data_IF_734482734840
#
_entry.id   IF_734482734840
#
_cell.length_a   1.000
_cell.length_b   1.000
_cell.length_c   1.000
_cell.angle_alpha   90.00
_cell.angle_beta   90.00
_cell.angle_gamma   90.00
#
_symmetry.space_group_name_H-M   'P 1'
#
loop_
_entity.id
_entity.type
_entity.pdbx_description
1 polymer ?
#
# COMPACT_ATOMS: atom_id res chain seq x y z
N UNK A 1 16.71 -17.31 31.30
CA UNK A 1 16.95 -18.27 30.18
C UNK A 1 15.75 -17.88 28.82
N UNK A 2 15.89 -18.63 28.20
CA UNK A 2 15.78 -18.73 26.89
C UNK A 2 14.80 -17.45 26.24
N UNK A 3 15.03 -16.88 25.28
CA UNK A 3 15.25 -16.18 24.08
C UNK A 3 15.13 -17.23 23.01
N UNK A 4 13.50 -17.25 22.57
CA UNK A 4 13.33 -18.19 21.55
C UNK A 4 11.92 -17.70 20.95
N UNK A 5 11.84 -16.77 21.06
CA UNK A 5 10.39 -15.66 20.04
C UNK A 5 11.09 -14.95 19.10
N UNK A 6 11.99 -14.10 18.46
CA UNK A 6 12.52 -13.74 17.49
C UNK A 6 13.25 -14.51 16.36
N UNK A 7 13.95 -15.60 16.55
CA UNK A 7 14.53 -16.43 15.67
C UNK A 7 13.88 -16.93 14.76
N UNK A 8 12.44 -17.53 15.18
CA UNK A 8 11.21 -18.11 14.47
C UNK A 8 10.74 -17.38 13.33
N UNK A 9 10.18 -15.98 13.68
CA UNK A 9 9.53 -14.98 12.72
C UNK A 9 10.87 -14.85 11.90
N UNK A 10 12.10 -13.72 11.98
CA UNK A 10 13.06 -14.18 10.91
C UNK A 10 13.02 -15.19 10.08
N UNK A 11 12.84 -17.12 10.23
CA UNK A 11 13.24 -18.00 9.89
C UNK A 11 11.99 -18.19 8.47
N UNK A 12 11.03 -17.40 9.49
CA UNK A 12 9.21 -18.00 8.30
C UNK A 12 10.12 -17.10 7.11
N UNK A 13 10.47 -15.87 6.97
CA UNK A 13 10.68 -14.96 5.97
C UNK A 13 11.55 -15.34 5.01
N UNK A 14 12.40 -16.13 5.80
CA UNK A 14 14.01 -16.47 4.58
C UNK A 14 13.84 -18.13 3.98
N UNK A 15 12.42 -18.69 4.58
CA UNK A 15 12.70 -19.99 3.33
C UNK A 15 11.41 -19.04 2.57
N UNK A 16 10.06 -18.92 2.93
CA UNK A 16 8.79 -18.72 1.73
C UNK A 16 9.46 -17.86 0.42
N UNK A 17 10.96 -16.79 0.82
CA UNK A 17 11.46 -16.07 -0.07
C UNK A 17 12.30 -17.43 -1.17
N UNK A 18 12.45 -18.04 -1.77
CA UNK A 18 12.92 -19.42 -2.35
C UNK A 18 12.11 -20.43 -2.71
N UNK A 19 11.12 -20.38 -1.76
CA UNK A 19 10.23 -21.36 -2.89
C UNK A 19 9.08 -21.25 -3.69
N UNK A 20 9.06 -21.99 -4.87
CA UNK A 20 7.30 -21.32 -5.60
C UNK A 20 6.14 -21.10 -4.85
N UNK A 21 5.23 -20.20 -5.13
CA UNK A 21 4.20 -19.88 -4.51
C UNK A 21 3.75 -21.23 -4.70
N UNK A 22 2.62 -21.88 -3.55
CA UNK A 22 1.86 -22.87 -3.37
C UNK A 22 0.89 -22.78 -4.11
N UNK A 23 0.28 -23.50 -4.74
CA UNK A 23 -1.49 -23.77 -5.31
C UNK A 23 -2.65 -22.81 -4.63
N UNK A 24 -2.34 -23.12 -3.43
CA UNK A 24 -3.15 -22.99 -2.35
C UNK A 24 -3.09 -21.25 -2.19
N UNK A 25 -1.59 -20.54 -2.07
CA UNK A 25 -1.50 -19.40 -2.06
C UNK A 25 -1.95 -18.74 -3.08
N UNK A 26 -1.42 -19.06 -4.16
CA UNK A 26 -1.61 -18.78 -5.85
C UNK A 26 -3.48 -18.37 -6.03
N UNK A 27 -4.00 -19.02 -5.39
CA UNK A 27 -5.49 -19.18 -5.52
C UNK A 27 -6.07 -18.03 -4.48
N UNK A 28 -5.25 -17.88 -3.28
CA UNK A 28 -5.64 -16.63 -2.76
C UNK A 28 -5.42 -15.29 -2.84
N UNK A 29 -4.33 -15.18 -3.17
CA UNK A 29 -3.81 -13.97 -3.49
C UNK A 29 -4.70 -13.73 -4.96
N UNK A 30 -4.78 -14.46 -6.04
CA UNK A 30 -5.55 -14.20 -7.25
C UNK A 30 -7.25 -13.85 -7.07
N UNK A 31 -8.12 -14.86 -6.44
CA UNK A 31 -9.25 -14.45 -5.84
C UNK A 31 -9.51 -13.12 -4.93
N UNK A 32 -8.38 -12.20 -3.98
CA UNK A 32 -8.40 -11.11 -3.56
C UNK A 32 -8.10 -10.13 -4.49
N UNK A 33 -7.03 -10.18 -5.35
CA UNK A 33 -7.06 -9.26 -6.60
C UNK A 33 -8.08 -9.34 -7.37
N UNK A 34 -8.75 -10.38 -8.11
CA UNK A 34 -9.70 -10.30 -8.81
C UNK A 34 -11.08 -9.72 -8.14
N UNK A 35 -10.91 -9.71 -7.27
CA UNK A 35 -12.32 -9.16 -6.03
C UNK A 35 -12.14 -7.39 -6.35
N UNK A 36 -11.20 -7.11 -6.26
CA UNK A 36 -11.02 -5.58 -6.33
C UNK A 36 -11.14 -4.63 -8.03
N UNK A 37 -11.44 -3.38 -7.71
CA UNK A 37 -11.63 -2.22 -8.89
C UNK A 37 -10.78 -2.88 -9.85
N UNK A 38 -11.25 -2.00 -11.40
CA UNK A 38 -10.09 -1.89 -12.02
C UNK A 38 -9.22 -1.49 -11.61
N UNK A 39 -9.11 0.27 -11.35
CA UNK A 39 -8.31 0.81 -10.62
C UNK A 39 -7.45 0.98 -9.42
N UNK A 40 -7.74 0.02 -8.84
CA UNK A 40 -7.08 -0.77 -7.52
C UNK A 40 -5.87 -1.83 -7.89
N UNK A 41 -6.70 -3.02 -8.92
CA UNK A 41 -6.21 -3.89 -9.62
C UNK A 41 -4.48 -3.24 -10.61
N UNK A 42 -4.87 -2.34 -11.01
CA UNK A 42 -3.95 -1.26 -11.89
C UNK A 42 -2.58 -1.07 -11.07
N UNK A 43 -3.21 -0.49 -9.47
CA UNK A 43 -2.29 0.55 -8.59
C UNK A 43 -1.61 -0.75 -7.99
N UNK A 44 -2.08 -2.35 -7.40
CA UNK A 44 -1.09 -2.99 -7.11
C UNK A 44 -0.53 -4.12 -7.41
N UNK A 45 -0.54 -4.06 -8.99
CA UNK A 45 0.13 -4.86 -9.86
C UNK A 45 1.40 -3.53 -10.02
N UNK A 46 0.83 -2.15 -10.80
CA UNK A 46 2.15 -1.69 -11.06
C UNK A 46 3.02 -1.85 -9.85
N UNK A 47 2.50 -1.57 -8.16
CA UNK A 47 3.41 -1.48 -7.27
C UNK A 47 3.97 -2.49 -7.20
N UNK A 48 3.68 -3.75 -7.26
CA UNK A 48 3.98 -4.95 -6.93
C UNK A 48 5.28 -5.36 -8.02
N UNK A 49 5.17 -5.03 -9.46
CA UNK A 49 6.10 -5.17 -9.72
C UNK A 49 7.88 -3.71 -9.81
N UNK A 50 7.47 -2.72 -9.57
CA UNK A 50 8.35 -2.02 -8.83
C UNK A 50 8.70 -1.63 -7.73
N UNK A 51 8.08 -2.52 -6.84
CA UNK A 51 8.86 -3.19 -5.65
C UNK A 51 9.75 -4.29 -6.02
N UNK A 52 9.45 -5.16 -6.52
CA UNK A 52 9.82 -6.36 -7.40
C UNK A 52 11.58 -6.01 -7.94
N UNK A 53 10.94 -4.98 -8.61
CA UNK A 53 12.54 -4.11 -9.34
C UNK A 53 13.68 -3.93 -8.43
N UNK A 54 12.89 -3.06 -7.30
CA UNK A 54 13.67 -2.59 -6.17
C UNK A 54 14.45 -3.36 -5.21
N UNK A 55 13.43 -4.66 -5.08
CA UNK A 55 13.74 -5.83 -3.57
C UNK A 55 14.94 -6.65 -4.67
N UNK A 56 14.76 -6.41 -6.10
CA UNK A 56 15.82 -8.21 -6.46
C UNK A 56 16.68 -7.28 -7.02
N UNK A 57 16.91 -5.77 -7.03
CA UNK A 57 18.14 -5.04 -7.64
C UNK A 57 18.26 -5.36 -9.29
N UNK A 58 16.97 -5.59 -9.77
CA UNK A 58 16.70 -5.40 -11.62
C UNK A 58 17.00 -3.42 -11.65
N UNK A 59 18.03 -3.49 -12.51
CA UNK A 59 17.82 -1.59 -12.92
C UNK A 59 17.13 -1.31 -13.72
N UNK A 60 16.34 -2.19 -14.29
CA UNK A 60 15.58 -1.78 -15.11
C UNK A 60 14.71 -2.96 -15.55
N UNK A 61 13.47 -2.69 -16.05
CA UNK A 61 12.14 -3.75 -16.42
C UNK A 61 12.89 -4.72 -17.51
N UNK A 62 13.87 -4.44 -18.80
CA UNK A 62 14.36 -5.00 -19.54
C UNK A 62 15.38 -5.94 -18.71
N UNK A 63 16.02 -5.60 -18.27
CA UNK A 63 17.11 -6.45 -17.16
C UNK A 63 16.03 -7.34 -16.22
N UNK A 64 14.89 -7.27 -15.86
CA UNK A 64 14.17 -7.97 -15.22
C UNK A 64 13.94 -9.26 -16.58
N UNK A 65 13.24 -8.69 -16.93
CA UNK A 65 12.46 -9.76 -18.34
C UNK A 65 13.63 -10.50 -18.73
N UNK A 66 14.87 -9.91 -19.10
CA UNK A 66 16.13 -10.85 -19.67
C UNK A 66 16.18 -11.89 -18.51
N UNK A 67 15.87 -11.90 -17.48
CA UNK A 67 16.51 -12.83 -15.91
C UNK A 67 14.95 -14.02 -16.07
N UNK A 68 14.06 -14.16 -16.58
CA UNK A 68 12.76 -14.28 -16.68
C UNK A 68 13.23 -15.94 -18.44
N UNK A 69 14.65 -15.59 -18.88
CA UNK A 69 15.26 -16.75 -20.13
C UNK A 69 13.65 -17.06 -20.59
N UNK A 70 12.95 -16.06 -20.80
CA UNK A 70 11.74 -16.25 -22.34
C UNK A 70 12.68 -17.16 -23.57
N UNK A 71 12.11 -17.76 -23.77
CA UNK A 71 12.88 -18.58 -25.30
C UNK A 71 11.88 -17.77 -26.53
N UNK A 72 13.17 -16.75 -27.06
CA UNK A 72 13.14 -16.01 -28.24
C UNK A 72 12.40 -16.67 -28.95
N UNK A 73 12.79 -17.91 -29.41
CA UNK A 73 12.38 -18.97 -30.62
C UNK A 73 10.58 -19.67 -30.53
N UNK A 74 10.11 -19.29 -29.00
CA UNK A 74 8.93 -20.11 -29.09
C UNK A 74 7.93 -18.63 -28.96
N UNK A 75 7.35 -18.76 -30.02
CA UNK A 75 6.58 -18.00 -30.56
C UNK A 75 4.93 -17.51 -29.51
N UNK A 76 4.92 -18.81 -28.78
CA UNK A 76 3.78 -18.48 -27.51
C UNK A 76 4.36 -17.61 -26.26
N UNK A 77 5.83 -17.32 -26.36
CA UNK A 77 5.85 -16.77 -24.86
C UNK A 77 6.75 -15.31 -25.72
N UNK A 78 6.36 -14.81 -27.33
CA UNK A 78 6.39 -13.21 -27.79
C UNK A 78 5.77 -12.29 -26.69
N UNK A 79 4.45 -12.45 -26.27
CA UNK A 79 3.70 -11.77 -25.92
C UNK A 79 4.16 -11.71 -23.95
N UNK A 80 5.22 -11.98 -23.79
CA UNK A 80 5.38 -12.24 -22.07
C UNK A 80 6.23 -10.94 -21.87
N UNK A 81 7.32 -10.76 -22.81
CA UNK A 81 7.98 -9.11 -22.66
C UNK A 81 7.05 -8.19 -22.34
N UNK A 82 5.86 -7.58 -23.31
CA UNK A 82 4.83 -6.83 -23.55
C UNK A 82 4.06 -6.89 -22.60
N UNK A 83 3.83 -8.22 -21.95
CA UNK A 83 3.01 -8.23 -20.30
C UNK A 83 3.63 -6.89 -18.94
N UNK A 84 4.58 -7.43 -18.76
CA UNK A 84 5.39 -7.05 -18.08
C UNK A 84 5.20 -5.06 -18.14
N UNK A 85 6.06 -4.70 -19.27
CA UNK A 85 5.84 -3.40 -19.86
C UNK A 85 5.00 -2.50 -19.47
N UNK A 86 3.08 -3.34 -19.91
CA UNK A 86 1.99 -2.98 -19.87
C UNK A 86 1.75 -2.90 -18.50
N UNK A 87 1.91 -3.95 -17.39
CA UNK A 87 1.38 -3.70 -15.96
C UNK A 87 2.25 -2.61 -15.14
N UNK A 88 3.96 -2.34 -15.61
CA UNK A 88 4.69 -1.60 -15.28
C UNK A 88 3.59 -0.28 -15.29
N UNK A 89 3.72 -0.11 -16.71
CA UNK A 89 2.23 1.16 -17.13
C UNK A 89 1.89 1.55 -16.48
N UNK A 90 1.13 0.69 -15.82
CA UNK A 90 -0.46 0.43 -14.89
C UNK A 90 -1.42 -0.23 -15.21
N UNK A 91 -1.35 -1.13 -16.41
CA UNK A 91 -2.34 -2.00 -17.12
C UNK A 91 -2.67 -2.99 -16.25
N UNK A 92 -3.83 -3.20 -15.70
CA UNK A 92 -4.35 -4.32 -14.95
C UNK A 92 -4.35 -5.44 -15.13
N UNK A 93 -4.29 -6.75 -14.57
CA UNK A 93 -4.38 -7.83 -14.91
C UNK A 93 -5.62 -8.72 -14.68
N UNK A 94 -5.91 -8.75 -15.53
CA UNK A 94 -7.52 -9.32 -15.93
C UNK A 94 -8.37 -10.40 -15.50
N UNK A 95 -7.06 -11.42 -15.99
CA UNK A 95 -7.34 -13.03 -16.66
C UNK A 95 -6.87 -13.81 -15.91
N UNK A 96 -7.19 -14.70 -15.94
CA UNK A 96 -6.33 -16.05 -14.87
C UNK A 96 -5.04 -15.87 -14.90
N UNK A 97 -5.06 -16.50 -16.44
CA UNK A 97 -3.91 -16.66 -16.90
C UNK A 97 -2.52 -15.72 -17.05
N UNK A 98 -2.94 -14.31 -17.02
CA UNK A 98 -2.11 -13.08 -16.98
C UNK A 98 -1.67 -13.29 -15.24
N UNK A 99 -2.19 -13.30 -14.43
CA UNK A 99 -1.53 -13.09 -13.03
C UNK A 99 -0.85 -14.73 -12.33
N UNK A 100 -1.21 -15.74 -13.37
CA UNK A 100 -0.22 -16.94 -13.30
C UNK A 100 1.10 -16.88 -13.85
N UNK A 101 1.12 -15.86 -15.04
CA UNK A 101 2.28 -15.61 -15.45
C UNK A 101 2.91 -14.55 -14.68
N UNK A 102 2.09 -13.77 -14.16
CA UNK A 102 2.66 -13.32 -13.03
C UNK A 102 3.68 -13.88 -11.70
N UNK A 103 2.87 -14.76 -11.47
CA UNK A 103 3.44 -15.57 -9.90
C UNK A 103 4.37 -16.47 -10.71
N UNK A 104 4.60 -16.62 -12.21
CA UNK A 104 5.65 -17.57 -12.62
C UNK A 104 6.76 -16.25 -12.81
N UNK A 105 6.63 -15.33 -12.48
CA UNK A 105 7.87 -14.53 -12.74
C UNK A 105 8.20 -13.46 -11.67
N UNK A 106 7.66 -13.84 -10.52
CA UNK A 106 8.06 -13.40 -9.16
C UNK A 106 8.26 -13.74 -7.98
N UNK A 107 8.80 -13.48 -6.93
CA UNK A 107 8.90 -14.32 -5.72
C UNK A 107 7.83 -13.81 -4.68
N UNK A 108 7.67 -15.02 -3.65
CA UNK A 108 6.06 -14.76 -2.71
C UNK A 108 6.04 -13.45 -1.98
N UNK A 109 7.23 -12.51 -1.78
CA UNK A 109 6.99 -11.25 -1.24
C UNK A 109 6.64 -10.63 -2.14
N UNK A 110 6.66 -10.23 -3.54
CA UNK A 110 6.54 -9.58 -4.06
C UNK A 110 4.80 -10.10 -4.55
N UNK A 111 4.56 -11.60 -4.95
CA UNK A 111 3.37 -11.51 -5.30
C UNK A 111 2.50 -10.93 -3.83
N UNK A 112 2.58 -11.41 -2.82
CA UNK A 112 1.82 -11.21 -1.57
C UNK A 112 1.27 -9.38 -1.62
N UNK A 113 2.36 -8.53 -2.15
CA UNK A 113 1.63 -7.16 -2.48
C UNK A 113 0.46 -7.39 -3.08
N UNK A 114 0.00 -8.00 -3.36
CA UNK A 114 -1.44 -8.27 -4.21
C UNK A 114 -2.58 -8.30 -3.77
N UNK A 115 -2.40 -8.38 -2.98
CA UNK A 115 -3.47 -8.99 -1.05
C UNK A 115 -3.44 -8.36 -0.02
N UNK A 116 -2.34 -7.63 -0.05
CA UNK A 116 -2.31 -6.49 0.94
C UNK A 116 -3.71 -6.01 1.20
N UNK A 117 -4.52 -5.66 2.37
CA UNK A 117 -5.39 -5.45 3.26
C UNK A 117 -5.79 -3.89 2.66
N UNK A 118 -4.55 -3.01 2.43
CA UNK A 118 -4.70 -1.48 2.01
C UNK A 118 -5.92 -1.64 0.80
N UNK A 119 -5.49 -2.35 -0.02
CA UNK A 119 -6.53 -2.41 -1.11
C UNK A 119 -7.75 -2.93 -0.97
N UNK A 120 -8.25 -3.42 -0.49
CA UNK A 120 -9.50 -3.79 0.30
C UNK A 120 -10.27 -2.99 0.90
N UNK A 121 -9.73 -2.01 1.78
CA UNK A 121 -10.03 -1.49 2.37
C UNK A 121 -10.43 0.28 1.81
N UNK A 122 -8.93 0.69 0.39
CA UNK A 122 -9.15 1.38 -0.19
C UNK A 122 -10.96 1.54 -1.48
N UNK A 123 -10.35 0.09 -1.69
CA UNK A 123 -11.38 0.09 -3.24
C UNK A 123 -13.02 0.21 -2.58
N UNK A 124 -13.66 -0.09 -1.11
CA UNK A 124 -14.79 0.13 -0.52
C UNK A 124 -15.39 -1.75 -0.44
N UNK A 125 -14.19 -2.62 -0.84
CA UNK A 125 -15.14 -3.98 -1.43
C UNK A 125 -15.33 -4.73 0.12
N UNK A 126 -14.80 -4.44 1.15
CA UNK A 126 -15.02 -4.76 2.31
C UNK A 126 -15.58 -3.98 3.33
N UNK A 127 -16.42 -4.30 3.91
CA UNK A 127 -17.00 -3.67 5.07
C UNK A 127 -15.10 -2.87 6.33
N UNK A 128 -15.43 -1.88 6.88
CA UNK A 128 -14.17 -1.41 7.81
C UNK A 128 -13.78 -2.52 8.45
N UNK A 129 -14.88 -2.86 9.24
CA UNK A 129 -14.54 -3.69 10.54
C UNK A 129 -14.34 -5.13 9.95
N UNK A 130 -14.32 -5.68 8.90
CA UNK A 130 -14.31 -6.56 7.87
C UNK A 130 -12.47 -6.24 7.48
N UNK A 131 -12.37 -5.50 7.36
CA UNK A 131 -10.77 -5.11 6.66
C UNK A 131 -9.75 -5.05 7.94
N UNK A 132 -10.60 -4.66 9.10
CA UNK A 132 -9.58 -4.04 10.21
C UNK A 132 -9.38 -5.34 10.89
N UNK A 133 -10.06 -6.43 10.67
CA UNK A 133 -9.69 -8.03 11.08
C UNK A 133 -8.65 -8.22 10.16
N UNK A 134 -8.88 -8.21 8.77
CA UNK A 134 -7.85 -9.05 8.01
C UNK A 134 -6.32 -8.48 7.98
N UNK A 135 -6.13 -6.89 8.68
CA UNK A 135 -4.98 -5.96 8.96
C UNK A 135 -5.23 -6.74 10.45
N UNK A 136 -5.31 -7.14 11.12
CA UNK A 136 -5.66 -7.32 12.48
C UNK A 136 -4.73 -8.92 12.87
N UNK A 137 -5.38 -9.78 12.36
CA UNK A 137 -4.83 -10.97 11.70
C UNK A 137 -3.09 -11.33 10.94
N UNK A 138 -2.69 -10.43 10.17
CA UNK A 138 -1.67 -9.92 9.58
C UNK A 138 -0.82 -9.69 10.14
N UNK A 139 -0.95 -8.34 10.83
CA UNK A 139 -0.05 -7.53 11.26
C UNK A 139 0.36 -7.74 12.91
N UNK A 140 -0.23 -8.72 13.66
CA UNK A 140 0.19 -8.52 15.23
C UNK A 140 -0.13 -7.65 15.98
N UNK A 141 -1.17 -7.36 16.95
CA UNK A 141 -2.19 -6.25 17.53
C UNK A 141 -1.25 -5.35 18.23
N UNK A 142 -0.25 -4.81 17.93
CA UNK A 142 0.45 -3.83 18.95
C UNK A 142 -1.35 -2.27 19.10
N UNK A 143 -1.96 -2.47 18.10
CA UNK A 143 -2.91 -1.10 18.02
C UNK A 143 -4.30 -1.44 18.46
N UNK A 144 -4.45 -2.21 19.06
CA UNK A 144 -5.87 -3.15 19.87
C UNK A 144 -5.98 -3.64 21.39
N UNK A 145 -6.73 -2.94 21.92
CA UNK A 145 -6.97 -3.32 23.03
C UNK A 145 -6.65 -4.48 23.42
N UNK A 146 -5.95 -5.47 25.04
CA UNK A 146 -5.54 -6.56 25.13
C UNK A 146 -7.34 -7.53 25.20
N UNK A 147 -7.44 -7.55 23.92
CA UNK A 147 -8.56 -9.05 24.41
C UNK A 147 -8.94 -10.65 23.67
N UNK A 148 -9.34 -11.12 23.93
CA UNK A 148 -9.39 -12.70 23.34
C UNK A 148 -9.88 -13.05 22.23
N UNK A 149 -8.86 -13.54 21.42
CA UNK A 149 -9.62 -14.62 20.08
C UNK A 149 -10.24 -13.69 19.18
N UNK A 150 -9.73 -12.56 18.42
CA UNK A 150 -10.19 -12.40 17.11
C UNK A 150 -10.36 -13.32 16.28
N UNK A 151 -9.77 -14.42 16.21
CA UNK A 151 -9.38 -15.32 15.43
C UNK A 151 -10.91 -16.06 14.95
N UNK A 152 -12.04 -15.45 15.97
CA UNK A 152 -13.12 -16.31 15.89
C UNK A 152 -14.50 -15.18 15.99
N UNK A 153 -14.43 -14.14 15.72
CA UNK A 153 -15.42 -12.81 15.36
C UNK A 153 -15.33 -12.23 13.77
N UNK A 154 -16.06 -12.83 13.26
CA UNK A 154 -16.52 -12.45 11.98
C UNK A 154 -15.93 -10.74 11.50
N UNK A 155 -16.34 -10.24 12.33
CA UNK A 155 -15.44 -8.40 12.16
C UNK A 155 -14.66 -8.03 14.02
N UNK A 156 -13.94 -6.98 13.21
CA UNK A 156 -13.45 -6.60 14.68
C UNK A 156 -13.84 -4.71 14.43
N UNK A 157 -14.69 -4.24 15.89
CA UNK A 157 -15.21 -2.76 15.66
C UNK A 157 -14.05 -1.67 15.60
N UNK A 158 -14.39 -0.74 14.82
CA UNK A 158 -13.53 0.19 15.33
C UNK A 158 -12.84 0.92 16.56
N UNK A 159 -13.83 0.52 17.84
CA UNK A 159 -13.57 0.84 18.57
C UNK A 159 -12.98 -0.20 19.90
N UNK A 160 -12.45 -1.24 19.43
CA UNK A 160 -11.02 -2.23 19.58
C UNK A 160 -9.82 -1.64 19.51
N UNK A 161 -10.07 -0.39 18.78
CA UNK A 161 -8.53 0.03 19.14
C UNK A 161 -7.82 1.02 19.88
N UNK A 162 -6.82 0.66 20.48
CA UNK A 162 -6.15 1.38 21.36
C UNK A 162 -6.35 3.30 21.30
N UNK A 163 -6.33 4.08 21.80
CA UNK A 163 -6.20 5.26 21.77
C UNK A 163 -5.06 5.28 21.48
N UNK A 164 -4.36 6.13 20.18
CA UNK A 164 -3.00 6.28 19.64
C UNK A 164 -2.41 7.49 20.23
N UNK A 165 -1.35 7.76 20.66
CA UNK A 165 -0.76 8.77 21.12
C UNK A 165 -0.03 9.45 20.17
N UNK A 166 0.42 10.91 20.29
CA UNK A 166 1.26 11.58 19.38
C UNK A 166 2.55 11.27 18.53
N UNK A 167 3.17 9.94 19.73
CA UNK A 167 4.67 9.40 19.26
C UNK A 167 4.23 7.90 18.77
N UNK A 168 3.13 7.61 18.97
CA UNK A 168 2.45 6.38 18.42
C UNK A 168 2.71 6.31 16.98
N UNK A 169 1.93 7.65 16.29
CA UNK A 169 1.08 8.32 14.61
C UNK A 169 2.74 8.39 14.61
N UNK A 170 3.70 9.22 15.05
CA UNK A 170 5.06 9.64 14.33
C UNK A 170 5.40 8.19 14.07
N UNK A 171 5.57 7.24 14.96
CA UNK A 171 6.27 5.85 14.60
C UNK A 171 6.07 5.15 13.63
N UNK A 172 4.65 5.00 13.33
CA UNK A 172 3.90 4.62 12.17
C UNK A 172 3.82 5.23 10.89
N UNK A 173 3.93 6.87 11.09
CA UNK A 173 4.68 7.33 9.85
C UNK A 173 6.19 7.43 9.55
N UNK A 174 6.89 6.75 10.34
CA UNK A 174 8.52 6.65 10.19
C UNK A 174 8.74 5.63 9.50
N UNK A 175 7.84 4.42 9.65
CA UNK A 175 7.87 2.91 8.63
C UNK A 175 8.13 3.21 7.75
N UNK A 176 7.38 4.27 6.75
CA UNK A 176 7.38 4.22 5.09
C UNK A 176 6.50 2.90 5.07
N UNK A 177 5.84 2.19 5.32
CA UNK A 177 5.21 1.15 4.46
C UNK A 177 3.92 1.22 4.36
N UNK A 178 2.82 0.20 3.65
CA UNK A 178 1.82 -0.10 3.29
C UNK A 178 0.84 -0.23 4.39
N UNK A 179 1.35 -1.35 5.28
CA UNK A 179 1.12 -1.44 7.00
C UNK A 179 0.52 -0.12 7.56
N UNK A 180 1.75 0.54 7.85
CA UNK A 180 2.00 1.90 8.41
C UNK A 180 0.70 2.87 8.09
N UNK A 181 0.82 2.91 6.69
CA UNK A 181 -0.69 3.90 6.16
C UNK A 181 -1.46 3.07 6.63
N UNK A 182 -1.91 1.84 6.41
CA UNK A 182 -3.42 0.92 7.25
C UNK A 182 -3.46 1.22 8.22
N UNK A 183 -2.64 1.58 9.19
CA UNK A 183 -2.70 1.53 10.53
C UNK A 183 -2.83 2.73 10.80
N UNK A 184 -2.43 4.08 10.00
CA UNK A 184 -2.90 5.40 10.22
C UNK A 184 -4.28 5.61 9.80
N UNK A 185 -4.70 5.26 8.94
CA UNK A 185 -5.76 5.05 7.94
C UNK A 185 -7.09 4.59 8.76
N UNK A 186 -6.99 3.45 9.89
CA UNK A 186 -7.49 2.90 10.88
C UNK A 186 -7.65 4.00 12.05
N UNK A 187 -6.81 4.63 12.44
CA UNK A 187 -6.85 5.37 13.49
C UNK A 187 -7.23 6.51 13.42
N UNK A 188 -7.12 7.36 12.19
CA UNK A 188 -7.65 8.67 11.81
C UNK A 188 -9.32 7.97 11.82
N UNK A 189 -9.91 6.92 11.56
CA UNK A 189 -11.30 6.41 10.73
C UNK A 189 -11.95 6.17 12.87
N UNK A 190 -11.18 5.88 13.43
CA UNK A 190 -11.12 6.23 15.00
C UNK A 190 -11.69 6.98 15.22
N UNK A 191 -10.88 7.95 15.04
CA UNK A 191 -10.57 9.18 15.84
C UNK A 191 -11.91 10.28 15.05
N UNK A 192 -12.33 9.89 14.16
CA UNK A 192 -13.41 10.93 13.42
C UNK A 192 -14.36 10.10 13.57
N UNK A 193 -14.80 8.98 13.58
CA UNK A 193 -15.83 8.15 14.22
C UNK A 193 -16.15 7.74 15.48
N UNK A 194 -15.69 7.55 16.05
CA UNK A 194 -15.29 7.14 17.41
C UNK A 194 -15.50 7.76 18.76
N UNK A 195 -14.46 8.42 18.44
CA UNK A 195 -13.91 9.60 19.03
C UNK A 195 -14.22 10.88 18.95
N UNK A 196 -14.91 11.31 17.59
CA UNK A 196 -15.56 12.67 17.36
C UNK A 196 -14.61 13.60 17.65
N UNK A 197 -13.14 13.07 17.05
CA UNK A 197 -12.33 14.73 17.31
C UNK A 197 -12.58 15.21 15.29
N UNK A 198 -12.77 16.82 15.93
CA UNK A 198 -11.89 17.70 14.57
C UNK A 198 -11.26 17.32 13.64
N UNK A 199 -11.50 17.46 12.40
CA UNK A 199 -11.00 17.26 11.26
C UNK A 199 -9.92 18.50 10.75
N UNK A 200 -9.18 18.40 10.18
CA UNK A 200 -7.98 17.38 9.93
C UNK A 200 -7.62 16.99 11.45
N UNK A 201 -7.31 15.73 12.00
CA UNK A 201 -7.20 15.05 12.82
C UNK A 201 -5.30 14.88 12.87
N UNK A 202 -4.67 14.37 14.13
CA UNK A 202 -3.26 14.46 13.55
C UNK A 202 -2.66 13.00 13.31
N UNK A 203 -3.50 12.16 13.15
CA UNK A 203 -3.27 10.82 12.32
C UNK A 203 -3.46 11.01 10.96
N UNK A 204 -4.79 12.04 10.59
CA UNK A 204 -5.38 12.10 9.40
C UNK A 204 -3.77 12.58 8.63
N UNK A 205 -3.11 13.76 9.09
CA UNK A 205 -2.19 14.43 8.78
C UNK A 205 -1.22 13.55 8.20
N UNK A 206 -0.59 12.56 9.07
CA UNK A 206 0.03 11.42 8.76
C UNK A 206 -0.34 10.95 7.84
N UNK A 207 -1.06 10.46 7.37
CA UNK A 207 -1.57 9.14 6.60
C UNK A 207 -1.68 10.12 5.18
N UNK A 208 -2.15 11.35 5.56
CA UNK A 208 -2.18 12.06 4.19
C UNK A 208 -0.67 12.28 3.27
N UNK A 209 0.06 12.58 4.38
CA UNK A 209 2.30 13.11 4.36
C UNK A 209 2.13 11.88 3.68
N UNK A 210 1.75 10.70 4.33
CA UNK A 210 2.55 9.29 4.24
C UNK A 210 1.51 8.80 2.69
N UNK A 211 0.67 9.06 2.33
CA UNK A 211 -0.05 8.50 0.64
C UNK A 211 0.65 9.26 0.09
N UNK A 212 1.11 10.87 0.15
CA UNK A 212 1.99 11.41 -1.02
C UNK A 212 3.11 11.16 -0.98
N UNK A 213 3.84 10.82 -0.26
CA UNK A 213 5.09 9.77 -0.35
C UNK A 213 5.05 8.68 -0.85
N UNK A 214 4.25 8.05 -0.85
CA UNK A 214 3.95 6.60 -1.29
C UNK A 214 3.71 5.67 -2.70
N UNK A 215 3.11 7.06 -2.81
CA UNK A 215 2.35 7.06 -4.54
C UNK A 215 2.50 8.17 -5.00
N UNK A 216 2.76 9.57 -4.49
CA UNK A 216 3.35 10.54 -5.24
C UNK A 216 5.08 10.46 -5.55
N UNK A 217 5.33 9.67 -4.69
CA UNK A 217 7.21 9.74 -5.05
C UNK A 217 7.90 8.44 -4.94
N UNK A 218 7.16 7.92 -4.08
CA UNK A 218 8.19 6.18 -3.80
C UNK A 218 7.54 5.04 -5.45
N UNK A 219 6.77 4.97 -5.07
CA UNK A 219 5.88 4.17 -6.34
C UNK A 219 5.01 5.13 -6.99
N UNK A 220 5.58 5.37 -8.41
CA UNK A 220 5.12 6.12 -9.55
C UNK A 220 3.75 5.52 -9.69
N UNK A 221 2.67 5.49 -8.83
CA UNK A 221 1.28 5.01 -9.52
C UNK A 221 0.33 5.80 -10.58
N UNK A 222 -0.16 5.52 -12.22
CA UNK A 222 -1.00 6.44 -12.87
C UNK A 222 -2.17 6.59 -11.99
N UNK A 223 -2.58 5.43 -11.28
CA UNK A 223 -4.02 5.54 -10.62
C UNK A 223 -4.05 6.28 -9.30
N UNK A 224 -2.99 6.89 -8.90
CA UNK A 224 -3.12 7.80 -7.59
C UNK A 224 -4.06 8.68 -7.30
N UNK A 225 -4.29 9.47 -8.34
CA UNK A 225 -5.12 10.57 -8.16
C UNK A 225 -6.72 9.90 -7.91
N UNK A 226 -6.90 8.59 -8.42
CA UNK A 226 -7.91 8.28 -8.19
C UNK A 226 -8.56 7.16 -6.89
N UNK A 227 -7.23 6.78 -6.86
CA UNK A 227 -6.78 6.16 -5.36
C UNK A 227 -7.19 7.24 -3.84
N UNK A 228 -6.51 7.84 -4.68
CA UNK A 228 -7.05 9.18 -2.92
C UNK A 228 -8.35 10.14 -2.97
N UNK A 229 -8.77 9.79 -4.47
CA UNK A 229 -10.46 10.31 -4.39
C UNK A 229 -11.18 9.53 -3.36
N UNK A 230 -10.83 7.55 -3.55
CA UNK A 230 -11.42 6.77 -3.14
C UNK A 230 -11.15 6.30 -1.66
N UNK A 231 -10.26 7.01 -0.87
CA UNK A 231 -9.55 7.53 0.30
C UNK A 231 -10.31 8.60 0.85
N UNK A 232 -10.74 9.77 0.46
CA UNK A 232 -11.17 11.16 0.59
C UNK A 232 -12.64 10.54 0.97
N UNK A 233 -13.26 9.54 -0.02
CA UNK A 233 -14.68 9.00 0.16
C UNK A 233 -14.53 8.20 1.30
N UNK A 234 -14.33 7.47 1.91
CA UNK A 234 -13.72 6.50 2.98
C UNK A 234 -13.78 7.16 4.42
N UNK A 235 -13.07 8.44 4.22
CA UNK A 235 -13.03 9.29 5.17
C UNK A 235 -14.08 10.32 5.51
N UNK A 236 -14.67 10.30 4.65
CA UNK A 236 -15.69 11.98 4.17
C UNK A 236 -16.53 11.29 3.12
N UNK A 237 -17.34 10.20 3.54
CA UNK A 237 -18.47 10.02 2.73
C UNK A 237 -20.06 10.80 2.69
N UNK A 238 -19.91 11.34 2.93
CA UNK A 238 -20.59 12.88 2.62
C UNK A 238 -20.37 14.06 2.04
N UNK A 239 -19.41 13.96 1.36
CA UNK A 239 -18.83 15.01 0.33
C UNK A 239 -19.62 15.54 -0.65
N UNK A 240 -20.29 16.89 -0.58
CA UNK A 240 -20.88 17.11 -1.71
C UNK A 240 -20.03 17.25 -3.18
N UNK A 241 -20.18 17.26 -4.51
CA UNK A 241 -19.69 17.66 -5.37
C UNK A 241 -18.52 18.47 -5.44
N UNK A 242 -18.92 19.61 -5.25
CA UNK A 242 -18.14 20.50 -5.46
C UNK A 242 -16.74 20.41 -4.40
N UNK A 243 -17.03 19.78 -3.34
CA UNK A 243 -16.14 19.29 -2.15
C UNK A 243 -15.18 18.29 -3.01
N UNK A 244 -15.62 17.29 -3.64
CA UNK A 244 -14.93 16.20 -4.40
C UNK A 244 -13.74 17.06 -5.66
N UNK A 245 -14.76 18.41 -6.34
CA UNK A 245 -13.66 18.96 -7.35
C UNK A 245 -12.72 19.03 -6.92
N UNK A 246 -12.90 20.10 -5.50
CA UNK A 246 -11.60 20.96 -4.80
C UNK A 246 -10.39 20.14 -4.28
N UNK A 247 -11.20 18.91 -3.85
CA UNK A 247 -9.82 18.15 -3.08
C UNK A 247 -9.66 17.39 -4.36
N UNK A 248 -10.01 16.65 -5.76
CA UNK A 248 -9.25 16.64 -6.69
C UNK A 248 -8.04 17.56 -7.24
N UNK A 249 -8.50 18.78 -7.46
CA UNK A 249 -7.87 20.19 -7.63
C UNK A 249 -6.50 19.72 -6.44
N UNK A 250 -6.72 19.76 -4.88
CA UNK A 250 -5.74 20.22 -4.56
C UNK A 250 -4.68 18.84 -4.75
N UNK A 251 -5.39 17.83 -4.63
CA UNK A 251 -4.91 16.72 -4.43
C UNK A 251 -3.78 16.44 -5.49
N UNK A 252 -3.90 16.79 -6.61
CA UNK A 252 -3.45 17.03 -7.96
C UNK A 252 -2.44 18.01 -7.79
N UNK A 253 -1.94 19.41 -7.20
CA UNK A 253 -1.24 20.19 -7.10
C UNK A 253 -0.32 19.52 -6.07
N UNK A 254 -0.95 18.79 -4.98
CA UNK A 254 0.06 18.17 -3.93
C UNK A 254 1.01 17.28 -4.13
N UNK A 255 0.82 16.39 -5.41
CA UNK A 255 1.31 15.34 -6.05
C UNK A 255 2.42 16.16 -7.18
N UNK A 256 1.71 16.92 -7.26
CA UNK A 256 3.33 18.12 -8.40
C UNK A 256 4.15 18.49 -7.37
N UNK A 257 3.86 19.19 -6.00
CA UNK A 257 4.70 19.55 -5.29
C UNK A 257 5.80 18.53 -4.48
N UNK A 258 5.12 17.23 -4.36
CA UNK A 258 6.06 16.43 -3.99
C UNK A 258 7.03 15.97 -5.23
N UNK A 259 6.65 15.72 -6.20
CA UNK A 259 7.62 15.62 -7.16
C UNK A 259 9.06 17.02 -7.38
N UNK A 260 8.06 18.47 -7.37
CA UNK A 260 9.32 18.94 -7.12
C UNK A 260 9.98 19.14 -6.03
N UNK A 261 10.04 18.75 -4.90
CA UNK A 261 10.63 18.28 -4.08
C UNK A 261 11.63 17.48 -4.14
N UNK A 262 11.10 15.93 -4.82
CA UNK A 262 12.25 15.17 -5.18
C UNK A 262 13.34 15.87 -6.29
N UNK A 263 13.00 15.89 -7.10
CA UNK A 263 13.92 16.74 -8.07
C UNK A 263 14.93 17.79 -7.91
N UNK A 264 13.97 18.39 -6.87
CA UNK A 264 15.40 19.18 -5.58
C UNK A 264 16.36 19.00 -4.95
N UNK A 265 16.63 17.46 -4.99
CA UNK A 265 17.54 16.81 -3.89
C UNK A 265 18.95 16.59 -5.34
N UNK A 266 20.01 16.85 -4.35
CA UNK A 266 21.14 15.98 -4.42
C UNK A 266 21.30 14.64 -5.54
N UNK A 267 22.44 14.81 -6.50
CA UNK A 267 22.42 12.62 -6.16
C UNK A 267 22.53 12.06 -4.89
N UNK A 268 21.71 11.56 -4.24
CA UNK A 268 21.97 11.70 -2.97
C UNK A 268 22.06 9.61 -2.95
N UNK A 269 22.01 8.62 -2.19
CA UNK A 269 21.59 7.60 -2.15
C UNK A 269 20.08 7.33 -1.96
N UNK A 270 19.68 6.40 -2.41
CA UNK A 270 18.05 5.87 -2.77
C UNK A 270 17.49 6.43 -1.50
N UNK A 271 17.64 5.68 -0.35
CA UNK A 271 17.17 6.14 1.17
C UNK A 271 17.29 7.23 1.59
N UNK A 272 18.16 8.36 1.76
CA UNK A 272 18.26 9.30 2.02
C UNK A 272 17.30 10.04 1.68
N UNK A 273 17.18 10.04 0.15
CA UNK A 273 16.67 10.96 -1.12
C UNK A 273 15.46 10.43 -0.30
N UNK A 274 14.61 9.42 -0.18
CA UNK A 274 13.70 8.78 0.29
C UNK A 274 13.07 9.51 1.44
N UNK A 275 14.23 9.55 2.39
CA UNK A 275 13.96 10.12 3.74
C UNK A 275 14.02 11.82 4.06
N UNK A 276 14.62 12.29 2.67
CA UNK A 276 14.48 14.19 2.84
C UNK A 276 13.04 13.89 2.50
N UNK A 277 12.49 13.36 1.52
CA UNK A 277 11.30 13.44 0.66
C UNK A 277 10.28 13.76 1.49
N UNK A 278 10.55 12.31 2.27
CA UNK A 278 9.55 11.87 3.40
C UNK A 278 8.84 12.72 4.37
N UNK A 279 10.36 13.32 4.73
CA UNK A 279 10.61 14.73 6.06
C UNK A 279 9.85 15.49 5.95
N UNK A 280 10.21 15.99 4.67
CA UNK A 280 9.87 17.54 3.78
C UNK A 280 8.24 17.65 3.10
N UNK A 281 7.80 16.57 2.70
CA UNK A 281 6.22 16.45 2.83
C UNK A 281 5.51 16.55 3.87
N UNK A 282 6.16 15.84 5.26
CA UNK A 282 5.02 16.19 6.72
C UNK A 282 5.45 17.43 6.95
N UNK A 283 6.60 17.90 7.24
CA UNK A 283 7.00 19.29 7.33
C UNK A 283 6.02 20.44 6.57
N UNK A 284 6.01 19.99 5.66
CA UNK A 284 5.20 20.97 4.73
C UNK A 284 3.53 20.67 4.84
N UNK A 285 2.64 19.34 4.98
CA UNK A 285 1.49 19.21 5.44
C UNK A 285 1.05 19.39 6.89
N UNK A 286 1.90 19.58 7.65
CA UNK A 286 2.01 20.10 9.29
C UNK A 286 1.72 21.51 9.89
N UNK A 287 2.91 21.97 8.77
CA UNK A 287 3.06 23.40 8.99
C UNK A 287 1.83 24.30 8.09
N UNK A 288 1.04 24.07 7.47
CA UNK A 288 0.37 24.67 6.28
C UNK A 288 -1.45 24.31 6.69
N UNK A 289 -2.20 23.98 8.05
CA UNK A 289 -3.08 23.88 8.63
C UNK A 289 -4.00 23.17 7.01
N UNK A 290 -3.53 22.07 6.34
CA UNK A 290 -3.68 21.71 5.10
C UNK A 290 -4.83 20.85 5.53
N UNK A 291 -5.89 20.85 4.94
CA UNK A 291 -7.07 20.12 4.97
C UNK A 291 -7.14 19.02 4.70
N UNK A 292 -6.30 17.96 4.15
CA UNK A 292 -6.22 16.56 4.31
C UNK A 292 -6.84 15.45 3.35
N UNK A 293 -7.93 14.69 4.22
CA UNK A 293 -8.41 14.32 3.19
C UNK A 293 -10.17 14.95 3.37
N UNK A 294 -9.97 16.02 3.11
CA UNK A 294 -10.90 17.04 3.14
C UNK A 294 -11.83 18.04 2.30
#
# INVERSE_FOLDING_TARGET
>A
MNNTSSIELNNFWSWEAFYPLTEDRRTEIKSQYLALSPVMRSVAGQIAVQRHLEENNHPSMARFIESLDYDSMDTTQLKCPNFWYKLFAGRAMTQSNTIDLFFDGVNYPTASILMHPLWSLIDHRVPIESSLKQFAIQFGGKLFRKLCSWHCLDEIPLSALKQSYPSQRQKQFEARSFDSLNALIFITLNQIRECKHLRPTTAERYAYALFLFLFGYKYRTRKKLDMGIMLNELLTPSSSSGDRDRFEQRLSSDQGRIIEIGLSLPPTVSDEAESIVCTKTLHWILASNHPCFK
#
